data_IF_741063987972
#
_entry.id   IF_741063987972
#
_cell.length_a   1.000
_cell.length_b   1.000
_cell.length_c   1.000
_cell.angle_alpha   90.00
_cell.angle_beta   90.00
_cell.angle_gamma   90.00
#
_symmetry.space_group_name_H-M   'P 1'
#
loop_
_entity.id
_entity.type
_entity.pdbx_description
1 polymer ?
#
# COMPACT_ATOMS: atom_id res chain seq x y z
N UNK A 1 1.65 -11.75 -5.10
CA UNK A 1 2.12 -10.65 -6.08
C UNK A 1 3.37 -10.97 -5.31
N UNK A 2 4.36 -10.85 -6.83
CA UNK A 2 5.63 -10.88 -6.48
C UNK A 2 5.92 -9.17 -6.43
N UNK A 3 7.88 -9.69 -6.45
CA UNK A 3 8.51 -8.44 -6.28
C UNK A 3 8.07 -7.30 -7.31
N UNK A 4 8.62 -7.81 -8.39
CA UNK A 4 8.19 -6.72 -9.89
C UNK A 4 6.96 -6.33 -9.91
N UNK A 5 5.88 -6.86 -9.36
CA UNK A 5 4.84 -6.61 -9.67
C UNK A 5 4.43 -5.74 -8.48
N UNK A 6 4.60 -5.52 -7.42
CA UNK A 6 4.67 -4.92 -6.19
C UNK A 6 5.46 -3.63 -6.63
N UNK A 7 6.83 -3.28 -7.25
CA UNK A 7 7.16 -2.23 -7.59
C UNK A 7 6.46 -1.62 -9.08
N UNK A 8 6.00 -2.22 -9.33
CA UNK A 8 4.96 -1.56 -10.77
C UNK A 8 3.38 -1.03 -10.44
N UNK A 9 3.37 -1.94 -9.15
CA UNK A 9 1.78 -1.32 -8.95
C UNK A 9 2.08 0.44 -8.25
N UNK A 10 3.48 0.28 -7.14
CA UNK A 10 4.01 1.51 -6.41
C UNK A 10 3.82 2.29 -7.82
N UNK A 11 4.50 2.10 -8.33
CA UNK A 11 4.75 3.42 -9.78
C UNK A 11 3.56 3.84 -10.09
N UNK A 12 2.30 2.74 -10.25
CA UNK A 12 0.87 3.14 -11.37
C UNK A 12 0.06 4.04 -9.93
N UNK A 13 0.36 3.88 -9.11
CA UNK A 13 -0.71 4.36 -7.87
C UNK A 13 0.30 5.52 -7.63
N UNK A 14 1.61 6.01 -7.90
CA UNK A 14 2.17 7.14 -7.01
C UNK A 14 2.46 6.69 -5.59
N UNK A 15 2.99 5.84 -5.04
CA UNK A 15 2.98 5.48 -3.72
C UNK A 15 4.69 5.10 -3.76
N UNK A 16 5.01 5.68 -2.80
CA UNK A 16 6.45 5.90 -2.06
C UNK A 16 6.28 4.43 -0.60
N UNK A 17 7.79 4.24 -0.59
CA UNK A 17 8.17 3.35 0.35
C UNK A 17 7.04 3.71 1.84
N UNK A 18 7.38 5.23 1.99
CA UNK A 18 7.03 5.79 3.14
C UNK A 18 5.57 6.40 3.16
N UNK A 19 4.75 6.09 1.55
CA UNK A 19 3.58 5.96 1.87
C UNK A 19 2.59 5.16 2.40
N UNK A 20 3.37 3.24 1.70
CA UNK A 20 2.81 2.32 2.09
C UNK A 20 2.88 1.87 3.90
N UNK A 21 4.37 2.38 4.19
CA UNK A 21 4.65 2.61 5.67
C UNK A 21 3.16 2.88 6.69
N UNK A 22 2.63 4.45 6.03
CA UNK A 22 1.75 5.18 6.46
C UNK A 22 0.50 4.28 6.70
N UNK A 23 0.22 4.09 5.41
CA UNK A 23 -1.52 3.54 5.04
C UNK A 23 -1.48 2.22 5.46
N UNK A 24 -0.52 1.49 5.72
CA UNK A 24 -0.99 -0.18 6.18
C UNK A 24 -0.13 -0.35 7.31
N UNK A 25 0.31 0.60 8.50
CA UNK A 25 0.86 0.60 9.49
C UNK A 25 2.25 0.19 9.60
N UNK A 26 3.08 0.01 8.47
CA UNK A 26 4.47 -1.14 8.55
C UNK A 26 5.67 -0.62 8.33
N UNK A 27 6.68 -1.44 8.84
CA UNK A 27 7.81 -0.96 8.57
C UNK A 27 8.66 -0.84 7.09
N UNK A 28 8.91 0.68 6.97
CA UNK A 28 9.70 0.97 5.73
C UNK A 28 10.60 -0.54 5.39
N UNK A 29 11.61 -0.69 6.39
CA UNK A 29 12.29 -2.04 6.24
C UNK A 29 11.69 -2.96 5.58
N UNK A 30 10.17 -3.78 5.66
CA UNK A 30 9.87 -4.87 5.50
C UNK A 30 8.76 -4.26 3.92
N UNK A 31 8.63 -3.05 4.09
CA UNK A 31 8.41 -2.24 2.69
C UNK A 31 9.29 -2.68 1.41
N UNK A 32 10.47 -2.48 1.65
CA UNK A 32 11.97 -2.46 1.04
C UNK A 32 11.80 -3.97 0.29
N UNK A 33 11.55 -4.75 1.69
CA UNK A 33 12.11 -6.05 1.42
C UNK A 33 11.30 -6.95 0.44
N UNK A 34 9.94 -6.81 1.14
CA UNK A 34 8.89 -6.71 -0.14
C UNK A 34 9.33 -6.60 -2.07
N UNK A 35 9.99 -5.38 -1.78
CA UNK A 35 10.46 -4.78 -2.53
C UNK A 35 11.57 -5.41 -3.78
N UNK A 36 12.17 -6.35 -3.20
CA UNK A 36 13.68 -7.01 -2.91
C UNK A 36 13.26 -8.52 -3.68
N UNK A 37 12.73 -8.78 -2.83
CA UNK A 37 11.93 -10.22 -2.83
C UNK A 37 12.46 -11.22 -1.29
N UNK A 38 13.03 -10.55 -0.41
CA UNK A 38 13.67 -11.08 0.52
C UNK A 38 12.53 -11.32 1.43
N UNK A 39 11.46 -11.05 1.52
CA UNK A 39 10.19 -10.93 1.94
C UNK A 39 8.78 -10.97 1.30
N UNK A 40 7.74 -12.08 1.39
CA UNK A 40 6.53 -12.30 0.77
C UNK A 40 5.58 -10.98 1.17
N UNK A 41 5.17 -10.17 -0.21
CA UNK A 41 3.98 -9.25 0.53
C UNK A 41 3.02 -9.57 1.24
N UNK A 42 2.12 -9.32 2.42
CA UNK A 42 1.15 -9.91 3.12
C UNK A 42 -0.09 -10.06 1.88
N UNK A 43 -0.85 -10.76 2.51
CA UNK A 43 -1.97 -10.93 1.46
C UNK A 43 -3.08 -9.64 1.26
N UNK A 44 -3.21 -9.13 2.74
CA UNK A 44 -4.14 -7.75 3.10
C UNK A 44 -3.13 -6.33 2.16
N UNK A 45 -2.35 -6.37 2.15
CA UNK A 45 -1.75 -4.98 1.36
C UNK A 45 -1.81 -5.74 0.12
N UNK A 46 -1.33 -6.68 -0.26
CA UNK A 46 -0.85 -7.56 -1.74
C UNK A 46 -2.89 -7.21 -2.61
N UNK A 47 -3.46 -6.98 -1.59
CA UNK A 47 -5.29 -7.21 -2.28
C UNK A 47 -5.21 -5.65 -2.70
N UNK A 48 -5.14 -4.74 -1.34
CA UNK A 48 -5.15 -3.53 -1.71
C UNK A 48 -4.51 -2.90 -2.47
N UNK A 49 -3.00 -3.19 -2.20
CA UNK A 49 -2.27 -2.61 -3.77
C UNK A 49 -2.80 -2.82 -5.11
N UNK A 50 -3.45 -4.32 -4.99
CA UNK A 50 -4.18 -4.66 -6.27
C UNK A 50 -5.50 -4.22 -6.62
N UNK A 51 -6.16 -3.66 -5.75
CA UNK A 51 -7.96 -3.18 -5.99
C UNK A 51 -7.40 -1.58 -6.29
N UNK A 52 -6.67 -0.56 -5.56
CA UNK A 52 -6.00 0.45 -5.63
C UNK A 52 -5.10 0.85 -7.32
N UNK A 53 -5.11 -0.08 -7.92
CA UNK A 53 -4.20 -0.14 -9.24
C UNK A 53 -5.40 -0.29 -10.22
N UNK A 54 -6.40 -1.70 -10.16
CA UNK A 54 -7.39 -1.53 -10.93
C UNK A 54 -8.46 -0.79 -10.74
N UNK A 55 -8.68 0.10 -9.86
CA UNK A 55 -10.13 1.20 -10.14
C UNK A 55 -9.15 2.63 -9.85
N UNK A 56 -7.78 2.76 -10.11
CA UNK A 56 -7.08 4.16 -10.69
C UNK A 56 -7.39 5.08 -8.96
N UNK A 57 -7.30 4.82 -7.73
CA UNK A 57 -7.13 5.27 -6.37
C UNK A 57 -5.73 5.86 -6.28
N UNK A 58 -5.53 6.83 -6.08
CA UNK A 58 -4.71 7.81 -5.97
C UNK A 58 -4.14 7.40 -4.30
N UNK A 59 -2.62 7.96 -3.73
CA UNK A 59 -2.25 8.08 -2.83
C UNK A 59 -3.18 8.71 -1.86
N UNK A 60 -3.29 9.97 -2.42
CA UNK A 60 -4.08 11.26 -2.11
C UNK A 60 -5.53 10.70 -1.66
N UNK A 61 -6.48 10.25 -2.86
CA UNK A 61 -7.66 9.34 -2.56
C UNK A 61 -7.25 8.08 -1.17
N UNK A 62 -7.00 7.36 -1.19
CA UNK A 62 -6.33 6.39 0.05
C UNK A 62 -6.13 6.70 1.30
N UNK A 63 -5.43 8.10 1.33
CA UNK A 63 -5.11 8.25 2.61
C UNK A 63 -6.66 9.19 3.18
N UNK A 64 -7.28 10.06 2.60
CA UNK A 64 -8.59 10.45 2.87
C UNK A 64 -9.32 9.39 3.54
N UNK A 65 -9.47 8.21 2.40
CA UNK A 65 -10.34 7.01 3.09
C UNK A 65 -10.00 6.06 4.24
N UNK A 66 -9.09 6.43 4.70
CA UNK A 66 -7.91 5.84 5.81
C UNK A 66 -8.27 6.16 7.08
N UNK A 67 -8.17 8.08 6.86
CA UNK A 67 -8.80 8.85 8.00
C UNK A 67 -10.06 9.02 8.29
N UNK A 68 -11.07 9.05 7.01
CA UNK A 68 -12.48 8.79 7.21
C UNK A 68 -12.92 7.30 8.14
N UNK A 69 -12.17 6.55 7.64
CA UNK A 69 -12.23 4.89 8.64
C UNK A 69 -11.56 5.00 9.83
N UNK A 70 -10.44 5.49 10.50
CA UNK A 70 -10.44 6.61 11.86
C UNK A 70 -11.76 7.18 12.83
N UNK A 71 -12.23 7.97 11.77
CA UNK A 71 -13.36 9.08 12.52
C UNK A 71 -14.45 7.97 12.76
N UNK A 72 -14.79 6.85 11.97
CA UNK A 72 -15.87 5.95 11.82
C UNK A 72 -15.81 4.63 12.79
N UNK A 73 -14.18 4.77 13.15
CA UNK A 73 -13.97 3.89 14.31
C UNK A 73 -14.05 4.33 16.08
N UNK A 74 -13.98 5.82 15.75
CA UNK A 74 -13.97 6.70 16.62
C UNK A 74 -15.64 7.48 17.32
N UNK A 75 -16.31 6.77 16.83
CA UNK A 75 -17.53 6.82 16.80
C UNK A 75 -18.88 5.59 17.60
#
# INVERSE_FOLDING_TARGET
>A
MTPSEYRATLAVTGLTASAVQELFDVDEVASRRWGTGDAPVPRPVALSLLLMASYGVSVSEARILAQDIVLLRSA
#
